data_IF_579615564343
#
_entry.id   IF_579615564343
#
_cell.length_a   1.000
_cell.length_b   1.000
_cell.length_c   1.000
_cell.angle_alpha   90.00
_cell.angle_beta   90.00
_cell.angle_gamma   90.00
#
_symmetry.space_group_name_H-M   'P 1'
#
loop_
_entity.id
_entity.type
_entity.pdbx_description
1 polymer ?
#
# COMPACT_ATOMS: atom_id res chain seq x y z
N UNK A 1 -19.36 -10.18 -4.63
CA UNK A 1 -19.31 -10.17 -3.03
C UNK A 1 -19.94 -9.19 -2.17
N UNK A 2 -20.04 -7.44 -2.59
CA UNK A 2 -20.71 -6.67 -1.96
C UNK A 2 -21.83 -5.73 -2.94
N UNK A 3 -23.05 -5.73 -1.70
CA UNK A 3 -24.15 -5.29 -2.53
C UNK A 3 -23.88 -3.89 -2.79
N UNK A 4 -22.97 -3.18 -4.23
CA UNK A 4 -23.29 -2.24 -4.32
C UNK A 4 -23.87 -1.36 -3.70
N UNK A 5 -25.12 -0.89 -4.31
CA UNK A 5 -26.24 -0.15 -4.17
C UNK A 5 -26.64 0.10 -2.72
N UNK A 6 -26.25 -0.96 -1.65
CA UNK A 6 -26.12 -0.59 -0.39
C UNK A 6 -25.28 0.20 0.08
N UNK A 7 -23.73 -0.25 -0.34
CA UNK A 7 -22.68 0.87 0.35
C UNK A 7 -22.74 1.89 -0.70
N UNK A 8 -23.26 2.48 -1.74
CA UNK A 8 -23.36 3.67 -2.09
C UNK A 8 -24.42 4.52 -1.22
N UNK A 9 -25.68 3.87 -0.94
CA UNK A 9 -26.57 4.47 -0.10
C UNK A 9 -25.92 4.94 1.34
N UNK A 10 -25.46 3.72 1.88
CA UNK A 10 -24.84 4.08 2.92
C UNK A 10 -23.75 5.10 3.21
N UNK A 11 -23.13 5.21 2.38
CA UNK A 11 -21.88 6.61 2.16
C UNK A 11 -22.88 7.85 2.58
N UNK A 12 -23.76 8.25 2.11
CA UNK A 12 -24.11 9.47 2.31
C UNK A 12 -25.00 9.42 3.78
N UNK A 13 -25.31 8.89 4.01
CA UNK A 13 -25.99 8.12 5.79
C UNK A 13 -24.78 9.08 6.92
N UNK A 14 -23.71 7.82 6.22
CA UNK A 14 -22.23 8.32 7.39
C UNK A 14 -22.27 9.39 7.21
N UNK A 15 -22.24 10.13 6.48
CA UNK A 15 -21.52 11.37 5.86
C UNK A 15 -22.19 12.30 6.69
N UNK A 16 -23.73 12.04 6.86
CA UNK A 16 -24.61 13.06 7.22
C UNK A 16 -24.69 13.29 8.61
N UNK A 17 -24.94 11.48 9.54
CA UNK A 17 -24.72 11.53 10.94
C UNK A 17 -23.11 11.49 11.31
N UNK A 18 -22.18 12.20 10.19
CA UNK A 18 -20.48 11.99 10.86
C UNK A 18 -20.28 12.42 12.33
N UNK A 19 -20.71 13.13 13.02
CA UNK A 19 -21.01 13.61 14.37
C UNK A 19 -21.67 12.80 15.62
N UNK A 20 -22.06 11.75 15.22
CA UNK A 20 -22.46 10.65 16.06
C UNK A 20 -21.36 9.08 15.97
N UNK A 21 -20.19 9.35 15.20
CA UNK A 21 -19.40 8.10 14.88
C UNK A 21 -17.83 8.75 15.29
N UNK A 22 -17.12 8.55 16.01
CA UNK A 22 -15.58 8.65 16.45
C UNK A 22 -14.67 8.02 14.87
N UNK A 23 -15.41 7.31 14.70
CA UNK A 23 -14.73 6.09 13.21
C UNK A 23 -15.17 6.74 11.78
N UNK A 24 -16.61 7.84 11.76
CA UNK A 24 -16.67 8.04 10.51
C UNK A 24 -15.91 8.36 9.12
N UNK A 25 -14.76 8.50 9.82
CA UNK A 25 -13.66 8.90 8.64
C UNK A 25 -12.78 7.67 8.01
N UNK A 26 -12.74 6.66 8.91
CA UNK A 26 -12.07 5.19 8.60
C UNK A 26 -13.85 4.55 7.89
N UNK A 27 -14.61 4.52 8.17
CA UNK A 27 -16.24 4.18 8.01
C UNK A 27 -15.76 4.68 6.25
N UNK A 28 -15.99 5.48 6.10
CA UNK A 28 -16.10 6.59 4.75
C UNK A 28 -15.22 5.83 4.03
N UNK A 29 -14.01 6.03 4.29
CA UNK A 29 -12.71 5.59 3.49
C UNK A 29 -12.74 4.19 2.88
N UNK A 30 -13.40 3.24 4.15
CA UNK A 30 -13.42 1.86 3.51
C UNK A 30 -14.30 1.73 2.78
N UNK A 31 -14.99 2.19 3.18
CA UNK A 31 -16.80 1.97 1.97
C UNK A 31 -16.54 2.45 0.58
N UNK A 32 -15.60 3.73 0.22
CA UNK A 32 -15.38 4.37 -1.15
C UNK A 32 -14.65 2.90 -1.87
N UNK A 33 -13.43 2.08 -1.08
CA UNK A 33 -13.00 1.35 -1.69
C UNK A 33 -13.56 0.04 -1.93
N UNK A 34 -14.44 -0.54 -1.13
CA UNK A 34 -16.09 -1.50 -1.35
C UNK A 34 -16.31 -1.11 -2.48
N UNK A 35 -16.89 0.51 -2.68
CA UNK A 35 -17.91 0.83 -3.48
C UNK A 35 -16.47 0.78 -5.15
N UNK A 36 -15.46 0.94 -5.14
CA UNK A 36 -14.75 1.03 -6.22
C UNK A 36 -14.33 -0.56 -7.01
N UNK A 37 -14.25 -1.13 -5.74
CA UNK A 37 -13.47 -2.59 -5.79
C UNK A 37 -14.68 -3.52 -7.12
N UNK A 38 -14.01 -4.20 -7.52
CA UNK A 38 -14.13 -5.15 -8.46
C UNK A 38 -14.54 -6.55 -8.13
N UNK A 39 -15.26 -7.36 -8.39
CA UNK A 39 -16.79 -7.98 -8.22
C UNK A 39 -16.07 -9.34 -8.68
N UNK A 40 -14.67 -9.75 -8.73
CA UNK A 40 -13.79 -10.77 -8.91
C UNK A 40 -13.31 -11.59 -7.50
N UNK A 41 -13.24 -12.60 -7.78
CA UNK A 41 -12.83 -13.62 -6.64
C UNK A 41 -11.08 -13.75 -6.69
N UNK A 42 -10.88 -13.18 -5.28
CA UNK A 42 -9.13 -12.91 -4.91
C UNK A 42 -8.75 -12.07 -5.21
N UNK A 43 -7.65 -11.87 -5.28
CA UNK A 43 -5.99 -10.43 -5.32
C UNK A 43 -4.88 -11.04 -5.37
N UNK A 44 -4.55 -10.30 -5.82
CA UNK A 44 -2.97 -9.89 -6.35
C UNK A 44 -2.28 -8.89 -5.44
N UNK A 45 -1.26 -9.49 -4.77
CA UNK A 45 -0.35 -8.63 -3.62
C UNK A 45 0.81 -8.34 -4.38
N UNK A 46 0.98 -7.05 -5.09
CA UNK A 46 2.28 -6.55 -5.78
C UNK A 46 3.58 -6.67 -5.15
N UNK A 47 3.09 -6.54 -3.90
CA UNK A 47 4.83 -6.91 -3.14
C UNK A 47 5.23 -7.93 -3.06
N UNK A 48 4.09 -9.34 -3.18
CA UNK A 48 4.32 -10.47 -3.22
C UNK A 48 4.65 -11.09 -4.36
N UNK A 49 4.25 -10.46 -5.40
CA UNK A 49 4.45 -11.01 -7.26
C UNK A 49 6.00 -10.47 -7.39
N UNK A 50 6.22 -9.07 -6.67
CA UNK A 50 7.45 -8.54 -7.08
C UNK A 50 8.75 -9.10 -6.63
N UNK A 51 8.07 -9.61 -4.98
CA UNK A 51 9.43 -10.24 -4.39
C UNK A 51 10.21 -11.63 -4.96
N UNK A 52 8.83 -12.38 -5.63
CA UNK A 52 9.28 -13.59 -5.99
C UNK A 52 10.77 -13.89 -7.20
N UNK A 53 10.24 -12.81 -7.69
CA UNK A 53 11.35 -12.60 -9.00
C UNK A 53 13.01 -11.29 -8.65
N UNK A 54 12.26 -10.90 -7.58
CA UNK A 54 13.82 -10.07 -7.13
C UNK A 54 13.35 -8.97 -7.76
N UNK A 55 12.29 -8.08 -8.00
CA UNK A 55 12.39 -6.83 -8.84
C UNK A 55 11.61 -5.31 -8.05
N UNK A 56 12.61 -4.61 -7.91
CA UNK A 56 12.14 -3.50 -7.25
C UNK A 56 10.46 -2.76 -7.32
N UNK A 57 9.51 -2.72 -6.33
CA UNK A 57 8.51 -2.54 -6.30
C UNK A 57 8.29 -1.39 -7.33
N UNK A 58 6.68 -1.42 -8.41
CA UNK A 58 7.15 -0.02 -9.50
C UNK A 58 5.91 0.46 -8.03
N UNK A 59 5.30 1.66 -9.30
CA UNK A 59 4.48 2.62 -8.41
C UNK A 59 3.08 1.70 -8.74
N UNK A 60 2.70 1.75 -7.83
CA UNK A 60 1.02 1.61 -7.91
C UNK A 60 -0.03 1.48 -8.69
N UNK A 61 0.26 3.01 -9.61
CA UNK A 61 -0.06 3.61 -10.45
C UNK A 61 0.55 3.69 -11.94
N UNK A 62 1.59 3.10 -12.04
CA UNK A 62 2.24 2.65 -12.91
C UNK A 62 1.75 0.96 -13.13
N UNK A 63 1.63 0.40 -12.24
CA UNK A 63 1.39 -1.61 -12.31
C UNK A 63 -0.57 -1.25 -13.05
N UNK A 64 -0.71 -0.56 -12.37
CA UNK A 64 -2.74 -0.31 -12.83
C UNK A 64 -2.31 -0.11 -13.99
N UNK A 65 -1.53 1.33 -14.55
CA UNK A 65 -2.11 1.87 -16.09
C UNK A 65 -1.72 0.48 -16.94
N UNK A 66 -0.90 0.01 -16.51
CA UNK A 66 -0.24 -1.16 -17.19
C UNK A 66 -1.52 -2.07 -17.72
N UNK A 67 -1.99 -2.76 -16.95
CA UNK A 67 -3.82 -3.41 -17.00
C UNK A 67 -4.36 -2.95 -17.69
N UNK A 68 -5.03 -1.65 -17.42
CA UNK A 68 -5.75 -0.51 -18.05
C UNK A 68 -5.37 -0.77 -19.40
N UNK A 69 -4.42 0.22 -19.89
CA UNK A 69 -3.92 0.31 -21.22
C UNK A 69 -4.04 -1.09 -22.14
N UNK A 70 -4.06 -2.03 -21.21
CA UNK A 70 -4.25 -3.90 -21.87
C UNK A 70 -5.82 -3.61 -22.20
N UNK A 71 -6.34 -2.69 -21.54
CA UNK A 71 -8.38 -3.27 -21.97
C UNK A 71 -8.63 -3.98 -20.58
N UNK A 72 -7.49 -4.22 -19.61
CA UNK A 72 -8.21 -4.97 -18.39
C UNK A 72 -9.27 -4.13 -17.32
N UNK A 73 -9.84 -4.38 -16.15
CA UNK A 73 -10.19 -3.71 -15.60
C UNK A 73 -9.72 -3.81 -14.05
N UNK A 74 -9.00 -2.85 -13.37
CA UNK A 74 -8.74 -2.67 -12.34
C UNK A 74 -9.24 -2.00 -11.41
N UNK A 75 -9.04 -2.82 -9.81
CA UNK A 75 -9.32 -2.28 -8.71
C UNK A 75 -8.34 -2.63 -7.34
N UNK A 76 -8.82 -1.87 -6.58
CA UNK A 76 -7.68 -2.06 -5.19
C UNK A 76 -8.94 -2.84 -4.44
N UNK A 77 -7.80 -3.62 -3.04
CA UNK A 77 -8.93 -4.74 -2.41
C UNK A 77 -9.11 -3.79 -0.88
N UNK A 78 -10.27 -4.20 -0.51
CA UNK A 78 -9.75 -2.93 0.58
C UNK A 78 -9.63 -4.09 1.88
N UNK A 79 -9.78 -5.43 1.33
CA UNK A 79 -8.44 -6.26 2.59
C UNK A 79 -6.99 -6.51 2.60
N UNK A 80 -6.21 -5.72 1.49
CA UNK A 80 -4.94 -5.26 1.69
C UNK A 80 -4.63 -4.01 0.92
N UNK A 81 -3.50 -2.99 1.82
CA UNK A 81 -3.14 -2.20 0.75
C UNK A 81 -2.48 -2.18 -0.28
N UNK A 82 -1.58 -3.01 -1.03
CA UNK A 82 -0.84 -3.47 -2.26
C UNK A 82 -1.44 -4.12 -2.99
N UNK A 83 -3.07 -4.72 -2.95
CA UNK A 83 -3.36 -5.69 -3.30
C UNK A 83 -4.21 -5.04 -4.39
N UNK A 84 -4.24 -5.53 -5.75
CA UNK A 84 -5.57 -5.60 -6.54
C UNK A 84 -5.94 -6.42 -7.13
N UNK A 85 -7.51 -6.07 -7.50
CA UNK A 85 -8.12 -7.05 -8.05
C UNK A 85 -8.38 -6.81 -9.64
N UNK A 86 -7.69 -7.62 -10.66
CA UNK A 86 -8.32 -7.65 -12.10
C UNK A 86 -8.96 -8.30 -13.05
N UNK A 87 -9.53 -8.58 -13.80
CA UNK A 87 -9.92 -9.49 -14.81
C UNK A 87 -9.19 -9.77 -15.87
N UNK A 88 -7.84 -9.52 -15.83
CA UNK A 88 -6.19 -9.59 -16.57
C UNK A 88 -6.03 -11.34 -16.26
N UNK A 89 -6.01 -12.04 -17.05
CA UNK A 89 -5.68 -13.19 -17.18
C UNK A 89 -4.24 -13.07 -16.13
N UNK A 90 -3.47 -14.50 -15.54
CA UNK A 90 -2.76 -14.42 -14.55
C UNK A 90 -1.11 -14.76 -15.81
N UNK A 91 -1.67 -14.99 -16.88
CA UNK A 91 0.03 -14.81 -17.57
C UNK A 91 0.46 -13.45 -18.12
N UNK A 92 -0.62 -12.82 -18.19
CA UNK A 92 -0.66 -10.87 -18.70
C UNK A 92 -0.07 -10.66 -17.29
N UNK A 93 -0.26 -10.62 -16.50
CA UNK A 93 0.06 -10.19 -15.00
C UNK A 93 1.49 -10.24 -14.60
N UNK A 94 2.02 -11.58 -15.14
CA UNK A 94 3.32 -12.31 -15.40
C UNK A 94 4.28 -11.34 -16.39
N UNK A 95 3.47 -11.19 -17.30
CA UNK A 95 4.06 -10.78 -18.55
C UNK A 95 4.10 -9.03 -18.06
N UNK A 96 3.58 -8.39 -17.71
CA UNK A 96 3.87 -6.91 -16.69
C UNK A 96 4.99 -6.76 -16.18
N UNK A 97 5.10 -8.25 -14.67
CA UNK A 97 5.92 -8.62 -13.90
C UNK A 97 7.37 -8.32 -14.66
N UNK A 98 7.32 -9.68 -15.42
CA UNK A 98 8.57 -9.80 -16.31
C UNK A 98 9.23 -8.86 -17.72
N UNK A 99 8.40 -7.91 -18.19
CA UNK A 99 8.26 -6.50 -18.81
C UNK A 99 9.21 -5.96 -17.59
N UNK A 100 8.46 -5.46 -16.23
CA UNK A 100 9.09 -4.53 -15.60
C UNK A 100 10.60 -4.77 -15.17
N UNK A 101 10.66 -6.12 -14.97
CA UNK A 101 12.36 -7.14 -14.75
C UNK A 101 13.03 -6.79 -16.05
N UNK A 102 12.85 -6.73 -16.89
CA UNK A 102 13.64 -6.57 -18.32
C UNK A 102 14.04 -4.69 -18.55
N UNK A 103 12.72 -4.29 -18.08
CA UNK A 103 13.56 -2.43 -17.63
C UNK A 103 14.92 -2.25 -16.37
N UNK A 104 13.99 -2.86 -15.74
CA UNK A 104 14.77 -2.62 -14.17
C UNK A 104 16.32 -3.07 -14.08
N UNK A 105 16.97 -3.91 -15.00
CA UNK A 105 17.93 -5.01 -15.25
C UNK A 105 19.21 -4.36 -15.08
N UNK A 106 19.41 -4.02 -13.16
CA UNK A 106 20.25 -3.79 -12.45
C UNK A 106 21.44 -4.85 -12.13
N UNK A 107 22.55 -4.43 -12.33
CA UNK A 107 23.47 -5.64 -12.22
C UNK A 107 23.29 -5.77 -10.50
N UNK A 108 22.51 -7.20 -10.49
CA UNK A 108 22.28 -7.18 -8.81
C UNK A 108 22.72 -9.43 -9.29
N UNK A 109 22.30 -10.09 -8.20
CA UNK A 109 22.43 -11.23 -8.28
C UNK A 109 21.44 -12.32 -9.04
N UNK A 110 21.62 -12.95 -9.85
CA UNK A 110 21.39 -14.01 -10.46
C UNK A 110 19.95 -14.61 -9.87
N UNK A 111 18.68 -14.78 -10.19
CA UNK A 111 17.74 -15.74 -9.22
C UNK A 111 18.46 -17.10 -9.19
N UNK A 112 18.29 -17.75 -8.30
CA UNK A 112 19.39 -18.54 -7.53
C UNK A 112 17.99 -20.06 -8.77
N UNK A 113 18.74 -21.04 -9.22
CA UNK A 113 18.50 -22.32 -10.09
C UNK A 113 17.23 -22.62 -9.26
N UNK A 114 16.23 -23.22 -9.60
CA UNK A 114 14.70 -23.98 -9.30
C UNK A 114 14.32 -23.09 -8.77
N UNK A 115 14.43 -21.98 -8.01
CA UNK A 115 13.84 -21.18 -7.74
C UNK A 115 12.31 -20.54 -8.22
N UNK A 116 11.01 -20.62 -7.41
CA UNK A 116 9.87 -20.58 -8.58
C UNK A 116 10.28 -19.03 -9.67
N UNK A 117 10.74 -18.44 -9.15
CA UNK A 117 11.07 -16.70 -9.67
C UNK A 117 11.95 -16.62 -10.81
N UNK A 118 12.96 -17.94 -11.43
CA UNK A 118 13.86 -18.08 -11.97
C UNK A 118 12.84 -18.94 -13.06
N UNK A 119 12.04 -19.94 -12.97
CA UNK A 119 10.95 -20.80 -13.60
C UNK A 119 10.30 -19.70 -14.66
N UNK A 120 9.42 -18.88 -13.46
CA UNK A 120 8.63 -17.53 -14.26
C UNK A 120 9.33 -16.70 -15.25
N UNK A 121 10.51 -16.07 -14.74
CA UNK A 121 11.60 -15.60 -15.80
C UNK A 121 11.76 -16.38 -16.89
N UNK A 122 12.56 -17.39 -16.58
CA UNK A 122 12.48 -18.54 -17.92
C UNK A 122 11.52 -18.07 -19.37
N UNK A 123 10.33 -17.64 -18.83
CA UNK A 123 9.54 -18.10 -19.98
C UNK A 123 9.15 -16.26 -20.58
N UNK A 124 9.47 -15.49 -22.01
CA UNK A 124 9.24 -14.42 -22.68
C UNK A 124 7.86 -14.13 -22.25
N UNK A 125 8.19 -12.50 -22.02
CA UNK A 125 6.52 -12.13 -22.24
C UNK A 125 5.28 -11.96 -23.58
N UNK A 126 4.61 -12.58 -23.81
CA UNK A 126 3.89 -13.26 -25.09
C UNK A 126 3.25 -11.41 -25.23
N UNK A 127 2.72 -11.15 -24.47
CA UNK A 127 1.58 -9.54 -24.73
C UNK A 127 2.90 -8.51 -24.65
N UNK A 128 2.31 -7.19 -25.21
CA UNK A 128 3.13 -5.84 -25.75
C UNK A 128 2.30 -5.32 -24.35
N UNK A 129 3.18 -4.61 -23.52
CA UNK A 129 3.52 -4.17 -22.15
C UNK A 129 3.33 -2.78 -22.21
N UNK A 130 2.13 -1.91 -22.10
CA UNK A 130 2.25 -0.51 -21.97
C UNK A 130 2.44 0.30 -20.21
N UNK A 131 3.73 0.84 -19.77
CA UNK A 131 3.71 1.57 -18.96
C UNK A 131 3.26 2.98 -18.49
N UNK A 132 3.16 3.61 -19.56
CA UNK A 132 2.13 5.35 -19.79
C UNK A 132 1.26 4.90 -18.51
N UNK A 133 1.17 6.27 -18.40
CA UNK A 133 0.08 6.49 -16.84
C UNK A 133 -1.44 6.31 -17.59
N UNK A 134 -1.86 5.78 -17.24
CA UNK A 134 -3.72 5.78 -17.49
C UNK A 134 -4.50 6.62 -16.99
N UNK A 135 -5.34 7.65 -17.16
CA UNK A 135 -6.00 8.48 -16.72
C UNK A 135 -6.84 7.98 -15.46
N UNK A 136 -7.17 6.81 -15.74
CA UNK A 136 -8.13 6.03 -14.42
C UNK A 136 -7.15 5.28 -13.59
N UNK A 137 -6.01 5.21 -13.77
CA UNK A 137 -4.95 4.31 -12.75
C UNK A 137 -5.50 5.14 -11.77
N UNK A 138 -5.31 6.42 -11.42
CA UNK A 138 -6.04 6.52 -9.79
C UNK A 138 -7.08 6.94 -9.19
N UNK A 139 -7.50 5.97 -8.72
CA UNK A 139 -9.22 5.89 -8.28
C UNK A 139 -9.31 7.13 -7.49
N UNK A 140 -11.08 7.41 -6.96
CA UNK A 140 -11.41 8.79 -6.60
C UNK A 140 -11.21 8.71 -5.00
N UNK A 141 -11.44 7.16 -4.25
CA UNK A 141 -10.84 7.16 -3.09
C UNK A 141 -9.36 7.96 -2.64
N UNK A 142 -8.62 7.72 -3.18
CA UNK A 142 -6.95 8.18 -3.31
C UNK A 142 -6.99 9.50 -3.66
N UNK A 143 -7.29 9.91 -4.47
CA UNK A 143 -7.50 11.35 -4.86
C UNK A 143 -7.67 12.30 -3.87
N UNK A 144 -8.98 12.29 -3.75
CA UNK A 144 -9.84 12.45 -2.88
C UNK A 144 -8.97 12.16 -1.28
N UNK A 145 -8.08 11.25 -0.74
CA UNK A 145 -7.35 11.42 -0.03
C UNK A 145 -7.95 10.60 1.15
N UNK A 146 -8.72 9.99 0.59
CA UNK A 146 -9.61 9.26 2.09
C UNK A 146 -8.79 8.12 3.22
N UNK A 147 -9.40 7.77 4.08
CA UNK A 147 -8.78 6.72 4.94
C UNK A 147 -9.54 5.50 4.84
N UNK A 148 -8.49 5.37 3.70
CA UNK A 148 -8.40 3.43 2.58
C UNK A 148 -8.05 2.67 3.50
N UNK A 149 -7.10 2.61 4.13
CA UNK A 149 -6.22 1.50 5.42
C UNK A 149 -5.98 2.01 6.70
N UNK A 150 -6.43 1.56 7.49
CA UNK A 150 -5.72 2.11 8.98
C UNK A 150 -4.12 2.33 9.04
N UNK A 151 -4.12 3.43 9.72
CA UNK A 151 -2.60 3.64 10.12
C UNK A 151 -2.72 3.03 11.44
N UNK A 152 -1.22 2.44 11.74
CA UNK A 152 -0.87 2.12 13.34
C UNK A 152 -1.22 2.79 14.30
N UNK A 153 -2.02 2.68 15.31
CA UNK A 153 -2.59 3.40 16.29
C UNK A 153 -1.63 4.13 17.25
N UNK A 154 -0.48 3.64 17.20
CA UNK A 154 0.42 3.91 18.52
C UNK A 154 1.77 4.40 17.81
N UNK A 155 2.54 5.40 18.75
CA UNK A 155 3.89 5.11 18.83
C UNK A 155 4.65 3.82 19.36
N UNK A 156 5.12 3.75 18.61
CA UNK A 156 5.86 2.22 19.30
C UNK A 156 5.02 1.08 19.08
N UNK A 157 4.18 0.84 17.92
CA UNK A 157 2.99 -0.06 17.36
C UNK A 157 3.92 -1.18 16.72
N UNK A 158 5.04 -1.54 17.24
CA UNK A 158 5.72 -2.69 16.13
C UNK A 158 6.38 -3.20 17.08
N UNK A 159 6.96 -5.31 17.01
CA UNK A 159 7.80 -6.11 17.59
C UNK A 159 8.91 -4.84 18.05
N UNK A 160 9.02 -4.72 19.30
CA UNK A 160 10.49 -4.59 19.60
C UNK A 160 11.52 -4.74 19.56
N UNK A 161 12.35 -3.65 19.40
CA UNK A 161 14.15 -4.19 18.88
C UNK A 161 14.54 -4.91 19.39
N UNK A 162 15.49 -6.23 19.07
CA UNK A 162 16.20 -7.32 19.80
C UNK A 162 16.81 -6.95 20.95
N UNK A 163 16.58 -7.61 21.94
CA UNK A 163 17.09 -7.05 23.63
C UNK A 163 18.50 -7.36 23.13
N UNK A 164 19.13 -6.52 23.55
CA UNK A 164 20.76 -5.87 23.58
C UNK A 164 21.04 -5.82 25.30
N UNK A 165 22.35 -6.18 25.44
CA UNK A 165 22.71 -6.05 26.72
C UNK A 165 22.46 -4.36 27.30
N UNK A 166 22.47 -4.75 28.93
CA UNK A 166 21.91 -3.39 29.57
C UNK A 166 22.54 -2.37 29.51
N UNK A 167 24.10 -2.13 28.94
CA UNK A 167 24.88 -1.02 28.66
C UNK A 167 24.29 -0.15 27.56
N UNK A 168 23.13 0.02 27.12
CA UNK A 168 22.85 0.48 25.68
C UNK A 168 21.36 1.14 25.62
N UNK A 169 20.52 1.11 27.41
CA UNK A 169 19.43 1.25 27.41
C UNK A 169 18.78 2.49 27.40
N UNK A 170 19.29 3.84 27.56
CA UNK A 170 19.37 4.80 27.50
C UNK A 170 19.46 5.34 26.04
N UNK A 171 20.10 5.23 25.51
CA UNK A 171 20.46 5.01 24.11
C UNK A 171 20.05 4.20 22.90
N UNK A 172 18.72 3.53 23.40
CA UNK A 172 17.72 2.75 22.88
C UNK A 172 16.50 3.56 22.62
N UNK A 173 15.73 4.30 23.83
CA UNK A 173 15.15 4.84 23.84
C UNK A 173 15.06 6.14 23.17
N UNK A 174 16.31 7.08 23.08
CA UNK A 174 16.78 8.13 22.23
C UNK A 174 16.99 7.77 20.70
N UNK A 175 17.31 6.54 20.55
CA UNK A 175 17.30 5.89 18.75
C UNK A 175 15.57 5.46 18.33
N UNK A 176 15.29 5.35 19.25
CA UNK A 176 13.56 5.23 18.50
C UNK A 176 12.50 6.17 18.54
N UNK A 177 13.18 7.15 19.45
CA UNK A 177 12.56 9.15 19.55
C UNK A 177 13.25 9.32 17.89
N UNK A 178 14.18 8.93 17.57
CA UNK A 178 15.17 9.62 16.48
C UNK A 178 14.44 9.14 15.04
N UNK A 179 14.04 8.09 15.19
CA UNK A 179 14.19 6.51 14.12
C UNK A 179 12.11 6.99 13.86
N UNK A 180 11.33 7.23 15.09
CA UNK A 180 10.11 7.06 14.56
C UNK A 180 9.48 8.53 13.58
N UNK A 181 8.56 8.36 12.91
CA UNK A 181 8.09 9.55 12.27
C UNK A 181 9.12 9.84 11.04
N UNK A 182 10.06 9.45 11.42
CA UNK A 182 10.88 10.00 9.76
C UNK A 182 10.51 10.10 8.60
N UNK A 183 9.61 9.60 8.48
CA UNK A 183 8.74 9.55 6.75
C UNK A 183 7.64 10.34 6.66
N UNK A 184 6.77 10.76 8.08
CA UNK A 184 6.23 12.03 7.94
C UNK A 184 6.44 13.31 8.07
N UNK A 185 8.05 13.69 8.67
CA UNK A 185 9.16 14.77 8.25
C UNK A 185 9.02 15.02 6.74
N UNK A 186 9.17 14.12 6.23
CA UNK A 186 9.29 14.66 4.74
C UNK A 186 7.91 14.92 3.71
N UNK A 187 7.15 14.86 4.07
CA UNK A 187 5.82 15.38 3.29
C UNK A 187 5.11 16.53 4.12
N UNK A 188 5.66 17.65 4.56
CA UNK A 188 5.31 19.23 4.88
C UNK A 188 4.36 19.04 5.89
N UNK A 189 4.44 19.15 7.01
CA UNK A 189 3.91 19.87 8.26
C UNK A 189 4.80 19.98 9.36
N UNK A 190 5.35 21.31 9.58
CA UNK A 190 6.24 21.65 10.67
C UNK A 190 5.25 21.34 11.67
N UNK A 191 5.16 20.95 12.12
CA UNK A 191 4.56 20.87 13.69
C UNK A 191 5.99 20.97 14.52
N UNK A 192 5.77 22.30 15.86
CA UNK A 192 6.78 22.55 16.50
C UNK A 192 6.79 21.73 17.52
N UNK A 193 8.00 21.38 17.90
CA UNK A 193 7.48 20.02 18.85
C UNK A 193 6.99 20.80 20.60
N UNK A 194 6.16 19.65 21.00
CA UNK A 194 5.29 20.83 22.49
C UNK A 194 6.43 20.61 23.13
N UNK A 195 6.83 21.82 24.10
CA UNK A 195 7.45 22.84 25.31
C UNK A 195 7.25 21.57 26.37
N UNK A 196 8.23 21.09 26.98
CA UNK A 196 8.16 20.03 28.21
C UNK A 196 7.56 21.27 29.41
N UNK A 197 6.26 20.90 29.98
CA UNK A 197 5.75 21.83 31.19
C UNK A 197 6.95 21.15 32.41
N UNK A 198 7.57 21.77 32.50
CA UNK A 198 8.10 21.85 34.19
C UNK A 198 6.97 22.09 34.80
N UNK A 199 6.96 20.64 35.56
CA UNK A 199 6.28 20.27 36.76
C UNK A 199 7.12 20.91 37.82
N UNK A 200 7.04 22.24 37.91
CA UNK A 200 7.25 23.32 39.35
C UNK A 200 7.23 22.04 40.83
N UNK A 201 8.04 21.60 41.31
CA UNK A 201 8.17 21.16 43.14
C UNK A 201 7.91 22.37 43.70
N UNK A 202 6.35 22.01 44.37
CA UNK A 202 6.11 23.37 45.16
C UNK A 202 6.63 22.45 46.71
N UNK A 203 7.62 23.01 47.07
CA UNK A 203 7.46 22.61 48.97
C UNK A 203 7.72 21.23 49.17
#
# INVERSE_FOLDING_TARGET
MHNKDFVQRLIPSISNKAHLFGTSRRMLGVLHVLSEELDTPLYYILDRLTSVVHVTMPNMLVFRSALLNAGHRVALSHAAKNSLKTDAPAEFIWDVIRTLKKQQQRPGKPLEAGTPGEVIMRTEPKATVDFTIHPEANPESREKQLLRYQVNPERNWGPKTRAKTSLWSDKEEEKRARLQGKRLQRNGSSASPPQKKLLSLRR
#
